data_IF_629446639792
#
_entry.id   IF_629446639792
#
_cell.length_a   1.000
_cell.length_b   1.000
_cell.length_c   1.000
_cell.angle_alpha   90.00
_cell.angle_beta   90.00
_cell.angle_gamma   90.00
#
_symmetry.space_group_name_H-M   'P 1'
#
loop_
_entity.id
_entity.type
_entity.pdbx_description
1 polymer ?
#
# COMPACT_ATOMS: atom_id res chain seq x y z
N UNK A 1 -1.00 16.11 -13.17
CA UNK A 1 -0.74 15.24 -12.11
C UNK A 1 -2.64 14.56 -12.17
N UNK A 2 -2.74 13.45 -11.81
CA UNK A 2 -4.29 13.07 -11.73
C UNK A 2 -5.08 13.70 -10.15
N UNK A 3 -6.27 13.93 -10.32
CA UNK A 3 -7.01 14.71 -9.64
C UNK A 3 -8.13 14.12 -8.93
N UNK A 4 -8.71 12.97 -9.44
CA UNK A 4 -9.84 12.08 -9.01
C UNK A 4 -8.87 11.27 -8.01
N UNK A 5 -9.84 10.83 -7.31
CA UNK A 5 -9.54 9.81 -6.35
C UNK A 5 -10.89 8.73 -5.86
N UNK A 6 -11.32 8.53 -6.90
CA UNK A 6 -12.61 8.36 -6.68
C UNK A 6 -12.62 6.83 -7.24
N UNK A 7 -12.71 5.59 -6.24
CA UNK A 7 -12.29 4.20 -6.21
C UNK A 7 -14.11 3.55 -5.55
N UNK A 8 -14.55 2.78 -6.81
CA UNK A 8 -15.54 2.25 -6.56
C UNK A 8 -15.34 0.37 -6.07
N UNK A 9 -16.21 0.39 -4.32
CA UNK A 9 -15.56 -0.75 -4.31
C UNK A 9 -16.86 -1.73 -3.90
N UNK A 10 -17.28 -2.55 -4.95
CA UNK A 10 -18.46 -3.75 -4.59
C UNK A 10 -17.99 -4.54 -3.47
N UNK A 11 -18.44 -4.49 -2.59
CA UNK A 11 -18.50 -5.41 -1.36
C UNK A 11 -19.71 -6.49 -1.44
N UNK A 12 -20.51 -6.52 -2.04
CA UNK A 12 -22.06 -7.17 -2.03
C UNK A 12 -21.28 -8.96 -2.96
N UNK A 13 -21.45 -9.84 -2.78
CA UNK A 13 -20.97 -10.75 -3.30
C UNK A 13 -21.44 -11.37 -5.03
N UNK A 14 -22.76 -11.19 -4.96
CA UNK A 14 -23.91 -11.30 -5.94
C UNK A 14 -23.55 -10.18 -6.72
N UNK A 15 -22.91 -9.45 -6.97
CA UNK A 15 -22.82 -8.22 -7.84
C UNK A 15 -22.06 -8.33 -9.27
N UNK A 16 -22.64 -8.07 -10.32
CA UNK A 16 -22.39 -7.97 -11.71
C UNK A 16 -22.10 -6.72 -12.05
N UNK A 17 -21.20 -6.45 -12.95
CA UNK A 17 -20.31 -5.15 -13.74
C UNK A 17 -20.83 -5.01 -14.82
N UNK A 18 -21.16 -4.38 -15.97
CA UNK A 18 -21.24 -4.20 -17.00
C UNK A 18 -21.01 -2.60 -17.34
N UNK A 19 -20.96 -2.41 -18.74
CA UNK A 19 -20.99 -1.54 -19.12
C UNK A 19 -22.16 -0.90 -19.69
N UNK A 20 -23.00 0.09 -19.54
CA UNK A 20 -23.76 0.76 -20.16
C UNK A 20 -23.51 2.32 -20.51
N UNK A 21 -23.18 2.59 -21.89
CA UNK A 21 -22.54 3.83 -22.38
C UNK A 21 -21.27 4.44 -21.82
N UNK A 22 -21.67 5.14 -21.26
CA UNK A 22 -20.38 5.85 -19.93
C UNK A 22 -20.08 5.77 -18.61
N UNK A 23 -21.34 4.88 -18.42
CA UNK A 23 -21.73 4.32 -17.21
C UNK A 23 -21.30 3.01 -17.04
N UNK A 24 -20.71 2.40 -15.56
CA UNK A 24 -20.47 1.57 -14.61
C UNK A 24 -22.15 0.93 -14.07
N UNK A 25 -22.64 -0.07 -14.57
CA UNK A 25 -24.06 -0.56 -14.01
C UNK A 25 -23.47 -2.10 -13.28
N UNK A 26 -23.90 -1.54 -11.76
CA UNK A 26 -23.81 -2.56 -11.12
C UNK A 26 -25.69 -2.95 -10.87
N UNK A 27 -25.15 -4.50 -11.50
CA UNK A 27 -26.57 -5.80 -11.54
C UNK A 27 -26.31 -6.69 -10.14
N UNK A 28 -27.55 -7.06 -9.74
CA UNK A 28 -27.94 -7.85 -8.61
C UNK A 28 -28.80 -8.47 -9.10
N UNK A 29 -29.24 -9.73 -9.28
CA UNK A 29 -30.19 -10.84 -9.96
C UNK A 29 -30.63 -10.30 -10.90
N UNK A 30 -30.37 -9.80 -12.01
CA UNK A 30 -30.16 -9.28 -13.63
C UNK A 30 -31.27 -7.66 -13.12
N UNK A 31 -31.00 -6.91 -11.95
CA UNK A 31 -31.56 -5.78 -11.88
C UNK A 31 -30.37 -4.91 -11.81
N UNK A 32 -30.63 -3.85 -11.88
CA UNK A 32 -29.96 -2.55 -11.80
C UNK A 32 -30.19 -2.11 -10.26
N UNK A 33 -28.83 -1.91 -9.93
CA UNK A 33 -28.65 -1.37 -7.85
C UNK A 33 -28.15 -0.53 -7.82
N UNK A 34 -27.10 0.05 -9.11
CA UNK A 34 -26.44 0.75 -9.02
C UNK A 34 -26.33 1.56 -10.39
N UNK A 35 -25.42 2.42 -10.44
CA UNK A 35 -25.29 3.46 -11.88
C UNK A 35 -24.16 4.54 -11.37
N UNK A 36 -22.73 4.54 -11.69
CA UNK A 36 -21.96 5.57 -11.84
C UNK A 36 -21.14 5.84 -12.92
N UNK A 37 -21.03 7.37 -13.01
CA UNK A 37 -20.41 7.31 -14.38
C UNK A 37 -18.83 7.09 -14.60
N UNK A 38 -18.31 6.68 -15.49
CA UNK A 38 -16.93 5.43 -15.74
C UNK A 38 -15.91 6.98 -15.89
N UNK A 39 -15.62 7.78 -16.03
CA UNK A 39 -15.17 9.31 -16.41
C UNK A 39 -14.97 9.42 -15.01
N UNK A 40 -15.41 9.04 -13.92
CA UNK A 40 -15.23 9.97 -12.70
C UNK A 40 -14.50 8.76 -11.79
N UNK A 41 -14.19 7.94 -12.09
CA UNK A 41 -13.40 6.86 -11.47
C UNK A 41 -12.53 6.35 -11.81
N UNK A 42 -11.48 6.30 -11.32
CA UNK A 42 -9.85 6.08 -10.83
C UNK A 42 -9.66 4.38 -10.86
N UNK A 43 -10.46 3.68 -9.88
CA UNK A 43 -10.40 2.15 -9.78
C UNK A 43 -11.85 1.86 -9.13
N UNK A 44 -11.93 0.57 -9.83
CA UNK A 44 -12.91 -0.20 -9.21
C UNK A 44 -12.51 -1.28 -8.70
N UNK A 45 -12.85 -1.66 -7.65
CA UNK A 45 -12.46 -3.20 -6.54
C UNK A 45 -13.61 -3.94 -6.69
N UNK A 46 -13.62 -4.81 -6.84
CA UNK A 46 -14.67 -5.97 -6.91
C UNK A 46 -14.70 -7.08 -5.84
N UNK A 47 -15.26 -7.39 -4.93
CA UNK A 47 -15.08 -8.50 -4.09
C UNK A 47 -15.82 -9.79 -4.43
N UNK A 48 -16.98 -9.15 -5.10
CA UNK A 48 -17.87 -9.63 -5.47
C UNK A 48 -17.40 -11.08 -7.05
N UNK A 49 -18.22 -12.28 -6.38
CA UNK A 49 -17.69 -13.67 -7.74
C UNK A 49 -18.42 -13.29 -8.62
N UNK A 50 -19.31 -12.88 -9.40
CA UNK A 50 -19.85 -12.83 -10.58
C UNK A 50 -19.13 -12.08 -11.82
N UNK A 51 -18.13 -11.14 -11.11
CA UNK A 51 -17.41 -10.21 -12.10
C UNK A 51 -17.95 -9.34 -13.13
N UNK A 52 -17.10 -8.79 -13.86
CA UNK A 52 -17.77 -7.49 -14.64
C UNK A 52 -17.74 -8.42 -16.36
N UNK A 53 -18.34 -7.40 -17.62
CA UNK A 53 -18.25 -7.79 -18.72
C UNK A 53 -16.91 -7.12 -19.84
N UNK A 54 -16.97 -7.91 -20.22
CA UNK A 54 -15.81 -7.91 -21.34
C UNK A 54 -16.18 -6.24 -21.68
N UNK A 55 -16.88 -6.00 -21.81
CA UNK A 55 -16.91 -3.88 -22.75
C UNK A 55 -16.84 -3.21 -21.44
N UNK A 56 -16.86 -3.59 -20.59
CA UNK A 56 -16.36 -2.93 -18.75
C UNK A 56 -15.31 -3.29 -19.14
N UNK A 57 -14.53 -4.25 -18.92
CA UNK A 57 -12.94 -4.36 -18.59
C UNK A 57 -11.90 -3.61 -19.85
N UNK A 58 -12.54 -3.30 -20.93
CA UNK A 58 -11.97 -3.08 -22.08
C UNK A 58 -12.06 -1.37 -22.03
N UNK A 59 -13.37 -1.20 -21.48
CA UNK A 59 -13.60 0.55 -21.48
C UNK A 59 -12.68 0.91 -20.78
N UNK A 60 -12.27 0.55 -19.21
CA UNK A 60 -11.56 1.13 -18.13
C UNK A 60 -10.19 0.66 -18.40
N UNK A 61 -9.26 -0.32 -19.17
CA UNK A 61 -8.04 -0.22 -19.71
C UNK A 61 -7.84 0.79 -20.87
N UNK A 62 -8.79 1.08 -21.49
CA UNK A 62 -8.84 2.41 -22.65
C UNK A 62 -8.49 3.54 -21.88
N UNK A 63 -9.44 4.01 -20.50
CA UNK A 63 -9.49 5.12 -19.67
C UNK A 63 -8.57 4.74 -18.86
N UNK A 64 -7.80 3.79 -18.52
CA UNK A 64 -6.94 4.31 -17.85
C UNK A 64 -7.47 4.18 -15.88
N UNK A 65 -8.71 3.31 -15.71
CA UNK A 65 -9.09 2.90 -15.09
C UNK A 65 -8.70 1.29 -14.40
N UNK A 66 -8.24 1.48 -13.03
CA UNK A 66 -8.14 0.33 -12.84
C UNK A 66 -9.12 -0.43 -12.25
N UNK A 67 -9.42 -1.95 -13.26
CA UNK A 67 -10.54 -2.40 -12.66
C UNK A 67 -9.92 -3.97 -11.76
N UNK A 68 -9.83 -4.07 -10.35
CA UNK A 68 -9.22 -5.33 -9.96
C UNK A 68 -10.21 -6.18 -9.43
N UNK A 69 -9.85 -7.10 -9.51
CA UNK A 69 -11.01 -8.49 -8.88
C UNK A 69 -10.15 -9.31 -7.39
N UNK A 70 -11.10 -8.89 -6.34
CA UNK A 70 -10.77 -9.83 -5.18
C UNK A 70 -11.82 -11.00 -4.55
N UNK A 71 -11.46 -11.57 -4.19
CA UNK A 71 -11.32 -13.13 -3.26
C UNK A 71 -13.06 -11.87 -2.22
N UNK A 72 -14.10 -12.80 -2.02
CA UNK A 72 -14.56 -11.56 -0.64
C UNK A 72 -13.98 -11.89 0.85
N UNK A 73 -13.04 -12.50 0.81
CA UNK A 73 -11.86 -12.25 1.99
C UNK A 73 -10.84 -11.08 1.60
N UNK A 74 -10.89 -10.37 0.64
CA UNK A 74 -9.77 -9.23 0.18
C UNK A 74 -8.33 -10.07 -0.50
N UNK A 75 -8.19 -11.13 -0.90
CA UNK A 75 -6.98 -11.91 -1.80
C UNK A 75 -7.33 -11.63 -3.01
N UNK A 76 -6.20 -10.51 -3.51
CA UNK A 76 -6.24 -10.53 -5.01
C UNK A 76 -6.55 -11.38 -5.79
N UNK A 77 -7.16 -11.20 -7.00
CA UNK A 77 -7.15 -12.32 -8.32
C UNK A 77 -6.74 -12.22 -9.52
N UNK A 78 -7.49 -10.99 -9.57
CA UNK A 78 -6.69 -10.17 -11.24
C UNK A 78 -7.19 -9.33 -11.23
N UNK A 79 -6.36 -8.06 -12.13
CA UNK A 79 -6.96 -6.99 -12.38
C UNK A 79 -6.68 -7.00 -14.11
N UNK A 80 -7.51 -5.84 -14.88
CA UNK A 80 -8.08 -5.57 -16.42
C UNK A 80 -6.51 -4.96 -16.81
N UNK A 81 -5.53 -5.41 -17.68
CA UNK A 81 -4.74 -4.97 -18.25
C UNK A 81 -4.91 -4.76 -20.03
N UNK A 82 -4.60 -3.44 -20.19
CA UNK A 82 -5.23 -3.02 -21.78
C UNK A 82 -3.72 -2.98 -22.43
N UNK A 83 -3.88 -2.49 -23.64
CA UNK A 83 -2.90 -2.73 -24.65
C UNK A 83 -1.63 -1.88 -24.27
N UNK A 84 -0.80 -2.30 -23.69
CA UNK A 84 0.60 -1.83 -23.34
C UNK A 84 1.23 -0.16 -24.07
N UNK A 85 0.77 1.10 -23.30
CA UNK A 85 0.93 2.01 -23.98
C UNK A 85 1.95 2.71 -23.17
N UNK A 86 3.25 2.39 -23.78
CA UNK A 86 4.49 2.57 -22.48
C UNK A 86 5.72 3.02 -23.43
N UNK A 87 6.55 3.87 -22.81
CA UNK A 87 8.28 4.29 -22.73
C UNK A 87 9.20 3.09 -23.26
N UNK A 88 9.00 2.53 -24.53
CA UNK A 88 10.21 1.27 -23.90
C UNK A 88 11.45 1.58 -23.06
N UNK A 89 11.93 2.66 -23.58
CA UNK A 89 13.34 3.15 -23.74
C UNK A 89 13.81 3.10 -21.87
N UNK A 90 12.20 3.55 -20.98
CA UNK A 90 12.21 3.60 -19.58
C UNK A 90 12.16 1.66 -19.64
N UNK A 91 10.92 1.00 -19.96
CA UNK A 91 11.58 -0.04 -19.35
C UNK A 91 12.89 -0.92 -19.34
N UNK A 92 13.30 -0.78 -20.94
CA UNK A 92 14.71 -0.74 -20.98
C UNK A 92 15.93 -0.38 -20.31
N UNK A 93 15.37 0.88 -19.72
CA UNK A 93 16.34 1.40 -18.05
C UNK A 93 15.89 0.35 -17.18
N UNK A 94 15.07 0.16 -16.69
CA UNK A 94 14.07 -0.45 -15.55
C UNK A 94 14.99 -2.04 -16.00
N UNK A 95 14.78 -2.65 -16.53
CA UNK A 95 15.64 -4.33 -16.86
C UNK A 95 16.75 -3.90 -16.54
N UNK A 96 17.66 -2.82 -17.41
CA UNK A 96 19.56 -3.20 -17.21
C UNK A 96 19.78 -2.93 -15.81
N UNK A 97 19.16 -1.65 -14.74
CA UNK A 97 18.82 -1.35 -13.47
C UNK A 97 18.81 -2.66 -12.50
N UNK A 98 18.01 -3.53 -12.90
CA UNK A 98 17.06 -4.67 -11.92
C UNK A 98 18.47 -5.81 -12.47
N UNK A 99 18.84 -6.09 -13.33
CA UNK A 99 20.16 -6.84 -13.60
C UNK A 99 21.41 -6.65 -13.21
N UNK A 100 21.64 -4.94 -12.70
CA UNK A 100 23.23 -4.37 -11.78
C UNK A 100 22.53 -4.29 -10.63
N UNK A 101 23.38 -5.20 -9.56
CA UNK A 101 23.52 -4.69 -8.61
C UNK A 101 23.97 -3.62 -8.05
N UNK A 102 24.90 -2.89 -8.76
CA UNK A 102 24.86 -1.78 -7.92
C UNK A 102 23.76 -1.43 -8.26
N UNK A 103 23.15 -0.87 -9.49
CA UNK A 103 21.91 0.04 -9.92
C UNK A 103 21.00 -0.31 -8.49
N UNK A 104 20.61 -1.89 -8.45
CA UNK A 104 19.48 -2.50 -7.74
C UNK A 104 19.60 -1.81 -6.35
N UNK A 105 20.75 -1.83 -5.68
CA UNK A 105 20.99 -1.12 -4.49
C UNK A 105 21.33 0.73 -4.39
N UNK A 106 21.47 0.80 -5.33
CA UNK A 106 21.52 2.59 -5.76
C UNK A 106 19.88 3.17 -5.67
N UNK A 107 19.48 2.32 -6.48
CA UNK A 107 17.67 2.47 -6.29
C UNK A 107 17.03 2.24 -5.21
N UNK A 108 16.92 0.91 -4.56
CA UNK A 108 16.81 0.01 -3.27
C UNK A 108 17.38 1.13 -2.22
N UNK A 109 18.05 1.35 -1.55
CA UNK A 109 18.24 2.05 -0.59
C UNK A 109 17.60 3.57 -0.46
N UNK A 110 17.15 3.90 -1.74
CA UNK A 110 16.06 5.21 -1.65
C UNK A 110 14.35 4.59 -1.02
N UNK A 111 14.08 3.50 -1.31
CA UNK A 111 13.04 2.60 -0.52
C UNK A 111 12.78 2.27 1.17
N UNK A 112 14.40 1.87 1.52
CA UNK A 112 14.82 1.39 2.83
C UNK A 112 15.00 2.87 3.42
N UNK A 113 15.48 3.82 3.37
CA UNK A 113 15.86 5.27 3.57
C UNK A 113 14.14 5.63 3.86
N UNK A 114 13.30 5.76 3.08
CA UNK A 114 12.03 6.42 3.37
C UNK A 114 11.30 5.26 4.18
N UNK A 115 11.67 3.91 4.18
CA UNK A 115 10.76 3.16 5.22
C UNK A 115 11.58 3.35 6.64
N UNK A 116 12.48 3.52 7.10
CA UNK A 116 13.42 3.35 8.20
C UNK A 116 13.02 4.90 8.62
N UNK A 117 13.12 6.12 7.76
CA UNK A 117 13.22 7.29 8.14
C UNK A 117 11.49 7.10 8.82
N UNK A 118 10.37 6.58 7.85
CA UNK A 118 9.19 6.67 7.89
C UNK A 118 8.60 6.13 9.48
N UNK A 119 9.16 4.75 9.66
CA UNK A 119 9.31 3.89 10.92
C UNK A 119 9.31 4.68 12.31
N UNK A 120 11.05 5.34 12.16
CA UNK A 120 11.26 6.26 13.31
C UNK A 120 10.15 7.73 13.70
N UNK A 121 9.53 7.83 12.63
CA UNK A 121 8.81 9.41 12.71
C UNK A 121 7.58 8.74 12.99
N UNK A 122 7.11 7.39 12.81
CA UNK A 122 5.66 6.94 13.50
C UNK A 122 6.12 6.70 14.97
N UNK A 123 7.41 6.28 15.78
CA UNK A 123 7.64 6.19 17.23
C UNK A 123 7.30 7.91 18.00
N UNK A 124 8.16 8.30 17.06
CA UNK A 124 8.64 10.18 17.45
C UNK A 124 7.27 10.67 17.89
N UNK A 125 6.20 10.88 16.69
CA UNK A 125 4.82 11.37 17.08
C UNK A 125 4.47 10.50 18.07
N UNK A 126 4.53 9.68 18.23
CA UNK A 126 3.53 8.62 19.52
C UNK A 126 4.22 9.36 20.92
N UNK A 127 5.67 9.44 20.65
CA UNK A 127 6.42 9.67 22.04
C UNK A 127 6.07 11.54 22.43
N UNK A 128 5.74 11.91 21.47
CA UNK A 128 5.14 14.09 21.68
C UNK A 128 3.74 13.84 21.82
N UNK A 129 3.46 13.13 21.11
CA UNK A 129 1.29 12.93 20.61
C UNK A 129 1.15 12.43 22.08
N UNK A 130 1.23 11.45 22.87
CA UNK A 130 1.01 10.60 23.93
C UNK A 130 1.90 10.50 25.07
N UNK A 131 2.97 11.30 25.33
CA UNK A 131 3.74 10.56 26.08
C UNK A 131 3.49 10.30 27.91
N UNK A 132 2.30 10.34 28.14
CA UNK A 132 1.50 10.07 29.41
C UNK A 132 1.24 8.47 29.41
N UNK A 133 0.89 8.08 28.02
CA UNK A 133 0.40 6.71 27.38
C UNK A 133 1.29 5.55 26.83
N UNK A 134 2.32 5.90 26.51
CA UNK A 134 3.42 5.13 25.98
C UNK A 134 4.98 5.05 26.57
N UNK A 135 5.63 4.11 26.49
CA UNK A 135 6.87 3.90 27.20
C UNK A 135 8.03 5.23 26.13
N UNK A 136 7.96 6.25 26.40
CA UNK A 136 8.90 6.75 26.07
C UNK A 136 10.61 6.26 25.77
N UNK A 137 10.64 6.45 26.70
CA UNK A 137 12.43 6.14 26.88
C UNK A 137 12.48 5.01 26.01
N UNK A 138 12.00 4.01 26.00
CA UNK A 138 11.49 2.55 24.90
C UNK A 138 11.50 3.11 23.49
N UNK A 139 10.47 3.83 22.97
CA UNK A 139 10.19 4.44 22.09
C UNK A 139 11.68 5.32 21.24
N UNK A 140 12.24 6.21 21.87
CA UNK A 140 13.18 7.02 21.62
C UNK A 140 14.28 6.35 21.59
N UNK A 141 14.38 4.82 22.44
CA UNK A 141 15.67 4.52 22.51
C UNK A 141 15.41 3.43 20.73
N UNK A 142 14.29 2.66 20.77
CA UNK A 142 14.39 2.24 19.52
C UNK A 142 14.24 3.56 17.90
N UNK A 143 13.59 4.97 18.21
CA UNK A 143 13.94 5.33 17.39
C UNK A 143 15.45 6.26 17.33
N UNK A 144 16.07 5.91 17.84
CA UNK A 144 18.05 5.82 17.73
C UNK A 144 18.27 5.06 17.20
N UNK A 145 17.69 3.84 17.19
CA UNK A 145 18.73 2.52 16.31
C UNK A 145 17.85 2.70 14.94
N UNK A 146 16.92 2.56 14.83
CA UNK A 146 16.20 3.47 13.03
C UNK A 146 17.22 3.82 12.74
N UNK A 147 17.52 5.40 13.25
CA UNK A 147 18.54 6.22 12.92
C UNK A 147 20.02 5.80 12.74
N UNK A 148 20.27 5.40 13.30
CA UNK A 148 21.70 4.49 13.10
C UNK A 148 21.27 3.27 12.07
N UNK A 149 20.62 2.83 11.61
CA UNK A 149 20.48 1.88 10.93
C UNK A 149 20.17 2.91 9.17
N UNK A 150 19.83 3.84 9.57
CA UNK A 150 19.94 4.77 7.86
C UNK A 150 21.22 5.17 7.51
N UNK A 151 22.36 5.27 8.13
CA UNK A 151 23.59 5.24 8.08
C UNK A 151 24.24 4.06 7.37
N UNK A 152 24.05 2.79 7.94
CA UNK A 152 24.59 1.66 7.48
C UNK A 152 23.79 1.46 6.19
N UNK A 153 22.45 1.83 5.71
CA UNK A 153 21.52 1.63 4.82
C UNK A 153 22.53 3.04 3.71
N UNK A 154 22.94 3.96 3.95
CA UNK A 154 23.72 4.84 3.04
C UNK A 154 25.42 3.73 2.56
N UNK A 155 25.54 3.62 3.89
CA UNK A 155 26.91 2.38 3.84
C UNK A 155 27.17 1.21 2.77
N UNK A 156 25.93 0.68 2.88
CA UNK A 156 25.96 -0.34 2.31
C UNK A 156 26.04 -0.79 0.92
N UNK A 157 26.44 -1.40 0.26
CA UNK A 157 26.99 -1.99 -1.24
C UNK A 157 26.94 -3.10 -1.94
N UNK A 158 25.77 -3.67 -1.23
CA UNK A 158 25.61 -5.48 -1.68
C UNK A 158 23.86 -4.99 -1.54
N UNK A 159 22.72 -6.14 -2.01
CA UNK A 159 21.36 -6.01 -1.97
C UNK A 159 21.22 -6.91 -1.08
N UNK A 160 21.59 -8.03 -0.68
CA UNK A 160 21.72 -8.76 0.37
C UNK A 160 21.88 -7.80 1.96
N UNK A 161 23.10 -6.97 2.42
CA UNK A 161 23.40 -6.32 3.37
C UNK A 161 22.28 -5.41 3.24
N UNK A 162 21.58 -5.03 2.43
CA UNK A 162 20.43 -4.04 2.25
C UNK A 162 19.31 -4.75 2.74
N UNK A 163 19.28 -5.75 2.81
CA UNK A 163 17.95 -6.26 3.02
C UNK A 163 18.37 -7.08 4.75
N UNK A 164 19.62 -7.28 4.69
CA UNK A 164 19.46 -7.74 5.64
C UNK A 164 19.16 -6.29 7.01
N UNK A 165 19.63 -5.25 6.86
CA UNK A 165 19.43 -3.97 7.37
C UNK A 165 17.82 -3.59 7.69
N UNK A 166 17.32 -4.02 6.52
CA UNK A 166 15.89 -3.82 6.06
C UNK A 166 15.02 -4.55 7.19
N UNK A 167 15.55 -5.68 7.41
CA UNK A 167 14.90 -6.93 8.10
C UNK A 167 15.13 -6.61 9.56
N UNK A 168 16.77 -6.36 10.28
CA UNK A 168 16.28 -5.51 11.30
C UNK A 168 15.99 -4.23 11.77
N UNK A 169 16.23 -3.69 11.10
CA UNK A 169 15.27 -2.16 11.40
C UNK A 169 13.56 -2.67 11.48
N UNK A 170 13.19 -3.65 10.71
CA UNK A 170 11.47 -3.73 10.74
C UNK A 170 11.39 -4.69 12.21
N UNK A 171 12.63 -5.55 12.59
CA UNK A 171 12.34 -6.00 13.80
C UNK A 171 12.72 -5.21 14.69
N UNK A 172 13.23 -4.40 14.79
CA UNK A 172 12.64 -3.03 16.21
C UNK A 172 11.60 -1.98 15.61
N UNK A 173 11.31 -1.96 14.86
CA UNK A 173 9.84 -1.04 14.62
C UNK A 173 9.03 -1.61 15.31
N UNK A 174 8.79 -3.21 14.89
CA UNK A 174 7.73 -3.83 15.44
C UNK A 174 7.41 -4.44 16.72
N UNK A 175 8.82 -4.53 17.15
CA UNK A 175 9.14 -4.62 18.63
C UNK A 175 8.45 -3.68 19.60
N UNK A 176 7.82 -1.93 19.07
CA UNK A 176 7.92 -1.01 20.02
C UNK A 176 5.82 -0.92 19.16
N UNK A 177 5.93 -1.56 18.17
CA UNK A 177 4.45 -1.29 17.66
C UNK A 177 3.29 -1.65 19.02
N UNK A 178 2.87 -2.67 19.83
CA UNK A 178 1.95 -3.01 20.50
C UNK A 178 1.59 -1.65 21.74
N UNK A 179 2.82 -1.06 21.44
CA UNK A 179 3.11 0.10 22.89
C UNK A 179 1.99 1.18 21.98
N UNK A 180 2.01 0.87 20.61
CA UNK A 180 1.06 2.33 19.69
C UNK A 180 -0.28 2.20 19.85
N UNK A 181 -0.68 0.73 20.37
CA UNK A 181 -2.10 0.71 20.69
C UNK A 181 -2.35 1.42 22.08
N UNK A 182 -3.29 2.29 21.49
CA UNK A 182 -4.07 3.18 22.88
C UNK A 182 -5.07 3.01 23.36
N UNK A 183 -5.67 2.31 22.49
CA UNK A 183 -7.10 1.79 22.65
C UNK A 183 -7.46 0.59 22.45
N UNK A 184 -8.70 -0.30 23.00
CA UNK A 184 -9.35 -1.30 22.95
C UNK A 184 -8.27 -2.52 23.24
N UNK A 185 -7.27 -2.50 24.02
CA UNK A 185 -6.01 -3.10 24.81
C UNK A 185 -6.37 -4.79 24.83
N UNK A 186 -7.40 -5.19 25.18
CA UNK A 186 -8.59 -6.16 25.71
C UNK A 186 -8.72 -7.10 24.61
N UNK A 187 -8.66 -6.22 23.36
CA UNK A 187 -9.11 -7.23 22.02
C UNK A 187 -8.07 -7.07 20.71
N UNK A 188 -7.35 -5.80 20.75
CA UNK A 188 -6.03 -5.66 19.90
C UNK A 188 -4.56 -5.50 20.71
N UNK A 189 -3.98 -6.64 20.85
CA UNK A 189 -3.00 -6.89 21.00
C UNK A 189 -1.93 -6.94 19.75
N UNK A 190 -0.83 -6.69 19.65
CA UNK A 190 0.14 -7.26 18.99
C UNK A 190 1.68 -8.01 20.03
N UNK A 191 1.26 -9.33 19.37
CA UNK A 191 3.00 -9.94 19.79
C UNK A 191 3.84 -9.95 19.05
N UNK A 192 3.66 -9.46 17.70
CA UNK A 192 4.83 -9.95 16.95
C UNK A 192 3.89 -9.89 15.03
N UNK A 193 5.02 -9.52 14.24
CA UNK A 193 4.34 -9.77 12.92
C UNK A 193 3.87 -11.72 12.60
N UNK A 194 2.93 -11.55 12.06
CA UNK A 194 2.05 -12.86 11.76
C UNK A 194 1.39 -12.60 10.17
N UNK A 195 1.78 -13.44 9.19
CA UNK A 195 0.98 -13.10 7.75
C UNK A 195 0.78 -14.30 7.16
N UNK A 196 0.55 -15.40 7.92
CA UNK A 196 0.17 -16.62 7.38
C UNK A 196 -0.06 -17.90 7.54
N UNK A 197 -0.97 -18.03 8.77
CA UNK A 197 -2.49 -17.12 8.60
C UNK A 197 -1.73 -15.73 9.53
N UNK A 198 -2.73 -14.56 9.80
CA UNK A 198 -2.65 -13.76 10.96
C UNK A 198 -3.05 -14.11 12.07
N UNK A 199 -2.26 -13.68 13.32
CA UNK A 199 -3.06 -14.71 14.54
C UNK A 199 -3.74 -13.42 15.33
N UNK A 200 -3.57 -12.32 15.34
CA UNK A 200 -4.82 -11.38 15.71
C UNK A 200 -4.96 -10.51 14.79
N UNK A 201 -5.79 -9.58 15.36
CA UNK A 201 -7.02 -8.66 14.87
C UNK A 201 -6.09 -7.04 14.12
N UNK A 202 -4.77 -6.97 14.93
CA UNK A 202 -3.72 -6.15 14.33
C UNK A 202 -2.85 -6.72 13.11
N UNK A 203 -2.67 -7.90 12.99
CA UNK A 203 -1.60 -8.68 12.05
C UNK A 203 -3.02 -8.72 10.65
N UNK A 204 -4.36 -9.25 11.20
CA UNK A 204 -5.22 -9.33 9.73
C UNK A 204 -5.36 -7.59 9.38
N UNK A 205 -5.77 -6.63 9.57
CA UNK A 205 -5.99 -5.40 9.25
C UNK A 205 -4.62 -5.09 8.57
N UNK A 206 -3.37 -5.34 8.73
CA UNK A 206 -2.03 -4.61 8.61
C UNK A 206 -1.83 -5.87 7.01
N UNK A 207 -2.43 -6.86 6.96
CA UNK A 207 -2.32 -7.54 5.83
C UNK A 207 -3.10 -7.22 5.11
N UNK A 208 -4.36 -7.08 5.10
CA UNK A 208 -5.48 -6.23 3.99
C UNK A 208 -4.85 -5.15 3.90
N UNK A 209 -4.40 -3.90 4.98
CA UNK A 209 -3.90 -2.41 4.44
C UNK A 209 -2.99 -2.83 3.22
N UNK A 210 -2.05 -3.77 3.73
CA UNK A 210 -0.82 -4.00 2.86
C UNK A 210 -0.81 -3.90 1.33
N UNK A 211 -1.95 -5.23 0.93
CA UNK A 211 -2.76 -5.94 0.10
C UNK A 211 -3.09 -4.73 -1.14
N UNK A 212 -4.30 -3.71 -0.44
CA UNK A 212 -4.61 -2.51 -0.87
C UNK A 212 -3.40 -1.49 -1.06
N UNK A 213 -2.80 -1.38 -0.55
CA UNK A 213 -1.45 -0.11 -1.04
C UNK A 213 -0.01 -0.92 -1.68
N UNK A 214 0.11 -1.99 -2.07
CA UNK A 214 0.68 -2.92 -2.96
C UNK A 214 -0.05 -2.97 -4.46
N UNK A 215 -1.18 -3.15 -4.48
CA UNK A 215 -2.09 -2.80 -5.78
C UNK A 215 -2.06 -1.52 -6.19
N UNK A 216 -2.15 -0.37 -5.61
CA UNK A 216 -2.39 1.14 -5.42
C UNK A 216 -0.55 1.27 -5.82
N UNK A 217 0.54 0.98 -5.64
CA UNK A 217 1.54 1.11 -5.90
C UNK A 217 1.85 0.23 -7.41
N UNK A 218 1.41 -0.73 -7.34
CA UNK A 218 1.12 -1.67 -8.75
C UNK A 218 0.84 -0.49 -9.59
N UNK A 219 -0.48 0.15 -9.59
CA UNK A 219 -1.68 0.86 -10.48
C UNK A 219 -0.85 2.20 -10.82
N UNK A 220 0.05 2.33 -9.90
CA UNK A 220 0.70 4.06 -10.26
C UNK A 220 1.69 3.03 -11.15
N UNK A 221 2.91 2.20 -11.21
CA UNK A 221 4.07 2.30 -11.46
C UNK A 221 3.88 1.67 -13.10
N UNK A 222 2.40 1.25 -13.83
CA UNK A 222 2.13 1.13 -14.83
C UNK A 222 1.62 1.89 -15.48
N UNK A 223 0.97 2.89 -14.30
CA UNK A 223 0.18 4.58 -15.21
C UNK A 223 1.69 5.33 -15.69
N UNK A 224 2.74 4.85 -15.05
CA UNK A 224 3.59 5.98 -15.61
C UNK A 224 4.58 4.88 -16.50
N UNK A 225 4.47 3.66 -17.13
CA UNK A 225 5.00 2.68 -18.17
C UNK A 225 6.17 1.89 -17.41
N UNK A 226 6.33 1.75 -16.21
CA UNK A 226 7.48 0.69 -15.32
C UNK A 226 6.52 -0.42 -15.49
N UNK A 227 7.36 -1.69 -15.43
CA UNK A 227 6.44 -2.92 -14.82
C UNK A 227 6.74 -2.95 -13.37
N UNK A 228 5.47 -3.17 -13.13
CA UNK A 228 5.68 -3.40 -11.56
C UNK A 228 6.13 -4.92 -10.71
N UNK A 229 6.77 -5.69 -11.80
CA UNK A 229 7.37 -7.35 -11.35
C UNK A 229 8.53 -7.28 -11.29
N UNK A 230 8.94 -6.12 -12.02
CA UNK A 230 10.62 -6.54 -12.19
C UNK A 230 10.90 -5.15 -10.87
N UNK A 231 11.51 -5.79 -10.07
CA UNK A 231 12.19 -5.01 -8.91
C UNK A 231 13.76 -4.83 -8.46
N UNK A 232 14.17 -3.90 -8.10
CA UNK A 232 15.27 -3.92 -7.52
C UNK A 232 16.07 -4.13 -5.86
N UNK A 233 14.64 -4.13 -5.12
CA UNK A 233 14.73 -5.25 -3.99
C UNK A 233 14.34 -6.71 -3.50
N UNK A 234 13.49 -6.79 -3.90
CA UNK A 234 12.30 -7.85 -4.43
C UNK A 234 12.95 -8.60 -5.32
N UNK A 235 14.12 -9.78 -4.85
CA UNK A 235 14.20 -10.42 -6.41
C UNK A 235 12.96 -10.99 -7.34
N UNK A 236 12.97 -10.87 -8.37
CA UNK A 236 11.82 -10.97 -9.29
C UNK A 236 11.55 -12.94 -9.14
N UNK A 237 9.82 -13.05 -9.00
CA UNK A 237 9.43 -14.06 -8.96
C UNK A 237 8.42 -14.23 -9.59
N UNK A 238 8.13 -15.46 -10.27
CA UNK A 238 6.71 -15.35 -11.09
C UNK A 238 5.79 -15.22 -9.89
N UNK A 239 4.82 -14.47 -10.96
CA UNK A 239 3.14 -13.63 -9.92
C UNK A 239 3.24 -12.74 -9.00
N UNK A 240 4.73 -12.39 -8.67
CA UNK A 240 5.17 -11.36 -7.29
C UNK A 240 5.57 -9.96 -8.23
N UNK A 241 4.79 -8.96 -7.61
CA UNK A 241 4.82 -7.37 -7.98
C UNK A 241 5.82 -7.54 -7.70
N UNK A 242 6.98 -7.23 -7.97
CA UNK A 242 8.56 -7.03 -6.49
C UNK A 242 8.48 -5.55 -6.84
N UNK A 243 8.64 -4.52 -7.88
CA UNK A 243 8.64 -3.21 -8.04
C UNK A 243 7.72 -2.53 -7.00
N UNK A 244 6.16 -3.36 -7.38
CA UNK A 244 5.34 -2.67 -6.17
C UNK A 244 5.39 -2.50 -4.83
N UNK A 245 6.14 -3.80 -4.25
CA UNK A 245 6.45 -4.35 -3.22
C UNK A 245 7.25 -3.62 -2.85
N UNK A 246 8.51 -3.10 -3.59
CA UNK A 246 9.83 -2.22 -3.51
C UNK A 246 9.37 -0.55 -2.97
N UNK A 247 8.34 -0.16 -3.90
CA UNK A 247 7.75 1.28 -3.52
C UNK A 247 7.07 1.18 -2.96
N UNK A 248 6.20 0.10 -2.53
CA UNK A 248 5.29 0.30 -1.05
C UNK A 248 6.05 0.32 0.55
N UNK A 249 7.70 0.10 0.16
CA UNK A 249 8.21 0.12 1.49
C UNK A 249 8.20 1.34 2.13
N UNK A 250 8.45 2.42 1.69
CA UNK A 250 8.50 3.61 2.13
C UNK A 250 7.08 4.27 2.45
N UNK A 251 6.25 3.55 2.13
CA UNK A 251 5.05 4.16 2.28
C UNK A 251 4.16 3.42 3.54
N UNK A 252 4.72 1.82 4.23
CA UNK A 252 4.20 1.08 4.87
C UNK A 252 3.78 1.86 6.03
N UNK A 253 4.48 2.23 6.80
CA UNK A 253 4.78 2.86 8.08
C UNK A 253 3.63 4.45 8.46
N UNK A 254 4.22 5.01 7.51
CA UNK A 254 3.21 6.61 7.61
C UNK A 254 2.05 5.97 6.68
N UNK A 255 1.28 5.17 5.93
CA UNK A 255 0.42 5.17 5.28
C UNK A 255 -0.43 3.99 5.87
N UNK A 256 0.29 2.63 5.36
CA UNK A 256 -0.73 1.34 6.26
C UNK A 256 -0.71 1.35 7.33
N UNK A 257 0.44 1.30 8.24
CA UNK A 257 0.56 1.17 9.66
C UNK A 257 -0.15 1.90 10.69
N UNK A 258 0.41 3.34 10.09
CA UNK A 258 -0.53 4.22 10.97
C UNK A 258 -2.53 4.92 10.61
N UNK A 259 -2.40 4.30 9.54
CA UNK A 259 -4.15 3.54 8.69
C UNK A 259 -4.68 2.57 10.00
N UNK A 260 -4.11 1.85 10.16
CA UNK A 260 -4.54 0.32 11.08
C UNK A 260 -4.56 1.04 12.85
N UNK A 261 -3.61 1.57 12.82
CA UNK A 261 -3.51 2.27 14.55
C UNK A 261 -4.40 3.00 14.74
N UNK A 262 -4.82 4.15 14.10
CA UNK A 262 -6.16 4.93 13.89
C UNK A 262 -7.52 4.45 13.98
N UNK A 263 -7.71 3.25 13.33
CA UNK A 263 -8.54 2.55 13.09
C UNK A 263 -9.12 2.26 14.29
N UNK A 264 -8.51 1.81 14.79
CA UNK A 264 -8.10 0.75 16.45
C UNK A 264 -8.21 1.70 17.81
N UNK A 265 -7.08 3.09 17.66
CA UNK A 265 -7.12 4.06 18.48
C UNK A 265 -8.34 5.00 18.48
N UNK A 266 -9.12 5.49 17.39
CA UNK A 266 -10.37 5.86 17.10
C UNK A 266 -11.53 4.94 17.19
N UNK A 267 -11.47 3.35 17.39
CA UNK A 267 -12.53 2.93 17.61
C UNK A 267 -13.33 2.69 16.25
N UNK A 268 -12.53 2.95 14.91
CA UNK A 268 -13.56 2.63 13.93
C UNK A 268 -13.74 1.57 14.01
N UNK A 269 -12.72 0.54 14.22
CA UNK A 269 -12.86 -0.84 14.05
C UNK A 269 -12.72 -1.64 15.72
N UNK A 270 -14.15 -2.43 15.76
CA UNK A 270 -13.47 -3.06 17.18
C UNK A 270 -14.07 -4.28 16.80
N UNK A 271 -14.05 -5.44 18.49
CA UNK A 271 -13.83 -6.39 18.26
C UNK A 271 -14.79 -7.28 17.74
N UNK A 272 -16.33 -6.52 17.67
CA UNK A 272 -16.96 -7.41 16.54
C UNK A 272 -16.92 -7.13 15.28
N UNK A 273 -15.58 -6.67 14.77
CA UNK A 273 -15.29 -6.49 13.26
C UNK A 273 -14.38 -7.32 12.56
N UNK A 274 -13.86 -8.69 14.29
CA UNK A 274 -13.11 -9.34 13.81
C UNK A 274 -13.55 -11.24 14.48
N UNK A 275 -13.53 -11.80 13.33
CA UNK A 275 -13.23 -13.29 13.73
C UNK A 275 -12.20 -13.96 13.68
N UNK A 276 -11.63 -14.86 15.06
CA UNK A 276 -10.94 -15.96 14.81
C UNK A 276 -11.65 -17.23 14.62
N UNK A 277 -10.73 -18.13 13.58
CA UNK A 277 -11.02 -19.39 12.73
C UNK A 277 -10.47 -20.30 13.91
N UNK A 278 -10.82 -21.61 13.05
CA UNK A 278 -10.48 -22.79 14.51
C UNK A 278 -9.28 -23.02 14.01
N UNK A 279 -8.35 -22.55 13.10
CA UNK A 279 -6.97 -22.78 13.41
C UNK A 279 -6.08 -21.66 13.27
N UNK A 280 -7.05 -21.22 14.06
CA UNK A 280 -6.16 -19.91 14.96
C UNK A 280 -6.10 -18.11 14.40
N UNK A 281 -6.36 -18.79 12.88
CA UNK A 281 -6.50 -17.77 12.18
C UNK A 281 -7.48 -16.75 11.94
N UNK A 282 -7.27 -14.93 12.45
CA UNK A 282 -8.12 -13.88 12.62
C UNK A 282 -8.20 -13.05 11.21
N UNK A 283 -9.81 -13.19 10.76
CA UNK A 283 -9.99 -12.00 9.70
C UNK A 283 -11.07 -10.83 9.88
N UNK A 284 -11.18 -10.30 9.56
CA UNK A 284 -12.10 -9.12 9.07
C UNK A 284 -13.61 -9.77 8.64
N UNK A 285 -14.69 -9.34 9.64
CA UNK A 285 -15.81 -10.33 9.33
C UNK A 285 -15.99 -9.61 7.84
N UNK A 286 -17.44 -9.37 7.18
CA UNK A 286 -17.86 -8.57 6.32
C UNK A 286 -18.37 -7.36 6.35
N UNK A 287 -18.82 -6.95 7.54
CA UNK A 287 -19.09 -5.52 7.83
C UNK A 287 -17.60 -4.84 8.70
N UNK A 288 -16.72 -5.77 9.22
CA UNK A 288 -15.52 -5.02 9.61
C UNK A 288 -14.62 -4.70 7.85
N UNK A 289 -14.64 -5.23 7.10
CA UNK A 289 -14.15 -5.31 5.73
C UNK A 289 -14.78 -4.07 4.78
N UNK A 290 -15.99 -3.78 5.04
CA UNK A 290 -17.18 -2.59 4.77
C UNK A 290 -16.48 -1.41 5.97
N UNK A 291 -16.22 -1.17 7.53
CA UNK A 291 -15.97 -0.19 7.94
C UNK A 291 -14.43 -0.01 7.71
N UNK A 292 -13.62 -0.97 7.24
CA UNK A 292 -12.32 -0.73 7.21
C UNK A 292 -11.74 0.05 5.34
N UNK A 293 -12.88 -0.68 4.77
CA UNK A 293 -12.40 0.24 3.35
C UNK A 293 -12.84 1.36 3.40
N UNK A 294 -14.01 1.74 3.82
CA UNK A 294 -14.90 3.31 3.97
C UNK A 294 -13.46 4.31 4.68
N UNK A 295 -12.90 3.47 5.37
CA UNK A 295 -11.88 4.24 6.19
C UNK A 295 -11.11 4.36 5.36
N UNK A 296 -10.60 3.21 4.65
CA UNK A 296 -9.24 3.61 3.86
C UNK A 296 -9.53 5.09 2.68
N UNK A 297 -10.58 4.25 1.88
CA UNK A 297 -11.18 6.19 0.98
C UNK A 297 -11.18 6.93 1.75
N UNK A 298 -11.95 6.97 2.33
CA UNK A 298 -11.67 8.47 3.20
C UNK A 298 -10.24 9.20 3.70
N UNK A 299 -9.19 7.86 4.14
CA UNK A 299 -7.73 8.13 4.13
C UNK A 299 -7.27 8.76 2.54
N UNK A 300 -7.29 8.00 1.80
CA UNK A 300 -7.15 8.76 0.56
C UNK A 300 -7.72 9.95 -0.07
N UNK A 301 -8.47 10.30 0.62
CA UNK A 301 -9.10 11.70 0.00
C UNK A 301 -8.83 13.25 0.70
N UNK A 302 -7.84 12.65 2.11
CA UNK A 302 -6.57 13.74 3.02
C UNK A 302 -5.89 14.05 2.32
N UNK A 303 -5.88 15.07 2.29
CA UNK A 303 -4.37 16.13 2.13
C UNK A 303 -3.34 15.84 2.81
N UNK A 304 -2.32 16.02 2.10
CA UNK A 304 -0.67 16.09 2.84
C UNK A 304 0.14 17.08 2.04
N UNK A 305 1.21 17.47 2.46
CA UNK A 305 2.29 18.55 1.75
C UNK A 305 3.08 17.39 1.46
N UNK A 306 3.07 16.76 0.16
CA UNK A 306 4.36 16.06 -0.82
C UNK A 306 6.00 16.91 -0.10
N UNK A 307 6.62 15.69 1.13
CA UNK A 307 7.85 16.15 1.28
C UNK A 307 8.48 16.69 0.28
N UNK A 308 8.64 16.03 -0.91
CA UNK A 308 10.17 16.77 -1.89
C UNK A 308 9.15 17.45 -2.79
N UNK A 309 7.67 17.79 -3.13
CA UNK A 309 7.40 18.55 -4.51
C UNK A 309 6.84 20.16 -3.27
N UNK A 310 6.90 20.06 -1.91
CA UNK A 310 6.45 20.85 -1.41
C UNK A 310 4.63 21.55 -1.59
N UNK A 311 4.14 20.64 -2.64
CA UNK A 311 2.79 20.63 -3.21
C UNK A 311 1.90 19.77 -2.61
N UNK A 312 0.45 19.84 -1.79
CA UNK A 312 -0.40 19.77 -0.97
C UNK A 312 -0.87 18.33 -2.37
N UNK A 313 -1.05 17.62 -1.79
CA UNK A 313 -1.26 16.09 -2.70
C UNK A 313 -2.43 15.29 -1.79
N UNK A 314 -3.25 14.58 -2.31
CA UNK A 314 -4.04 13.79 -1.50
C UNK A 314 -2.96 12.03 -1.25
N UNK A 315 -3.55 11.52 -0.45
CA UNK A 315 -2.60 10.40 0.10
C UNK A 315 -2.70 9.16 -0.91
N UNK A 316 -4.35 8.93 -1.64
CA UNK A 316 -4.25 8.60 -2.68
C UNK A 316 -3.34 8.45 -3.82
N UNK A 317 -2.79 9.79 -4.20
CA UNK A 317 -1.71 9.73 -5.57
C UNK A 317 -0.27 10.07 -4.96
N UNK A 318 0.31 9.60 -3.81
CA UNK A 318 1.29 9.77 -3.18
C UNK A 318 2.41 8.30 -3.60
N UNK A 319 1.12 7.15 -4.16
CA UNK A 319 2.25 5.86 -4.92
C UNK A 319 2.42 6.42 -6.51
N UNK A 320 1.49 7.64 -6.86
CA UNK A 320 1.55 7.69 -8.62
C UNK A 320 2.62 8.88 -8.26
N UNK A 321 2.87 9.52 -7.43
CA UNK A 321 3.91 10.64 -7.53
C UNK A 321 4.92 10.19 -7.28
N UNK A 322 5.35 9.20 -6.37
CA UNK A 322 6.15 8.19 -6.14
C UNK A 322 6.97 7.27 -7.53
N UNK A 323 5.91 7.10 -7.81
CA UNK A 323 6.26 6.39 -9.27
C UNK A 323 6.78 6.87 -10.27
N UNK A 324 6.50 8.29 -10.18
CA UNK A 324 6.63 9.32 -11.09
C UNK A 324 8.01 9.59 -11.16
N UNK A 325 8.22 10.08 -9.94
CA UNK A 325 10.14 10.48 -9.42
C UNK A 325 10.63 9.21 -9.77
N UNK A 326 10.43 7.71 -9.54
CA UNK A 326 10.95 6.84 -10.07
C UNK A 326 11.43 6.59 -11.23
N UNK A 327 10.29 6.83 -12.47
CA UNK A 327 10.51 7.16 -13.47
C UNK A 327 11.25 8.16 -13.51
N UNK A 328 11.29 9.16 -13.62
CA UNK A 328 12.49 10.68 -14.22
C UNK A 328 13.79 10.26 -13.32
N UNK A 329 14.33 8.99 -12.26
CA UNK A 329 15.41 8.82 -11.72
C UNK A 329 15.97 8.26 -13.07
N UNK A 330 14.58 6.90 -13.18
CA UNK A 330 15.47 6.08 -14.08
C UNK A 330 15.23 6.68 -15.73
N UNK A 331 15.00 7.52 -15.81
CA UNK A 331 15.58 8.46 -17.91
C UNK A 331 16.71 9.49 -17.14
N UNK A 332 16.79 9.80 -15.86
CA UNK A 332 18.27 10.45 -15.78
C UNK A 332 17.77 12.06 -15.46
N UNK A 333 16.46 12.51 -15.48
CA UNK A 333 16.24 13.90 -15.10
C UNK A 333 15.99 14.11 -13.69
N UNK A 334 16.32 13.23 -12.43
CA UNK A 334 16.71 13.11 -11.22
C UNK A 334 18.22 12.08 -10.85
N UNK A 335 18.99 12.99 -10.40
CA UNK A 335 19.99 12.72 -10.01
C UNK A 335 20.11 10.96 -9.06
N UNK A 336 18.97 11.26 -7.97
CA UNK A 336 18.71 10.43 -7.15
C UNK A 336 17.11 10.30 -7.12
N UNK A 337 16.74 8.68 -6.37
CA UNK A 337 15.16 9.10 -6.12
C UNK A 337 14.99 9.34 -5.10
N UNK A 338 14.23 10.78 -4.88
CA UNK A 338 13.76 11.32 -3.53
C UNK A 338 12.73 10.25 -2.64
N UNK A 339 13.53 10.09 -1.63
CA UNK A 339 12.39 9.00 -0.77
C UNK A 339 11.39 10.01 -0.26
N UNK A 340 10.26 9.41 -0.07
CA UNK A 340 9.04 9.81 0.80
C UNK A 340 9.37 10.18 2.31
N UNK A 341 9.98 11.48 2.47
CA UNK A 341 10.22 11.56 4.06
C UNK A 341 9.26 12.75 4.53
N UNK A 342 8.05 11.67 5.39
CA UNK A 342 6.91 12.24 5.77
C UNK A 342 7.42 12.49 7.57
N UNK A 343 7.29 13.88 7.92
CA UNK A 343 7.20 14.05 9.33
C UNK A 343 6.28 14.48 9.94
#
# INVERSE_FOLDING_TARGET
>A
MRKLLNTLFILTEDSYLSLDGENVVVSREREEAARFPLHTLEGILTFAYPGASPALMGACAKRGVDLAFFTPRGRFLARTVGEERGNVLLRQAQYRASDSPYESVRLGKGFILGKIYNARWVLERATRDHPMRVPVERLKELSSQLAAAMVRVEECETPDELLGIEGEAAQRYFSGFDSLVLQQRDVFSFTGRSRRPPLDPINAMLGFAYSLLARDCAAALEGVGLDPYVGFLHRPRPGRASLALDLMEELRCVYADRFVLSCVNQKILTGSHCRRQENGAVLLTDEGRRVFLSAWQKRRQEFITHPFLGEKVQWGLVPYVQALLLARTMRGDLERYPPFFWK
#
